data_IF_733917826224
#
_entry.id   IF_733917826224
#
_cell.length_a   1.000
_cell.length_b   1.000
_cell.length_c   1.000
_cell.angle_alpha   90.00
_cell.angle_beta   90.00
_cell.angle_gamma   90.00
#
_symmetry.space_group_name_H-M   'P 1'
#
loop_
_entity.id
_entity.type
_entity.pdbx_description
1 polymer ?
#
# COMPACT_ATOMS: atom_id res chain seq x y z
N UNK A 1 -4.02 -6.88 -14.57
CA UNK A 1 -4.40 -5.58 -13.93
C UNK A 1 -2.40 -5.86 -13.05
N UNK A 2 -1.66 -5.31 -13.99
CA UNK A 2 -0.23 -4.80 -13.48
C UNK A 2 -0.01 -3.38 -13.30
N UNK A 3 1.40 -2.94 -12.42
CA UNK A 3 1.42 -1.78 -12.34
C UNK A 3 2.24 -1.40 -13.06
N UNK A 4 2.56 -0.70 -14.44
CA UNK A 4 3.54 -0.09 -15.23
C UNK A 4 4.89 0.88 -14.44
N UNK A 5 6.17 0.45 -14.43
CA UNK A 5 6.96 1.46 -13.81
C UNK A 5 7.63 1.55 -15.51
N UNK A 6 8.04 2.72 -15.77
CA UNK A 6 8.98 3.10 -17.18
C UNK A 6 10.27 3.02 -16.33
N UNK A 7 11.61 2.89 -17.59
CA UNK A 7 12.96 2.28 -17.34
C UNK A 7 13.18 3.36 -16.64
N UNK A 8 13.16 5.01 -16.79
CA UNK A 8 13.70 5.55 -16.07
C UNK A 8 12.93 5.82 -14.46
N UNK A 9 11.81 5.61 -13.97
CA UNK A 9 11.32 5.23 -13.06
C UNK A 9 11.46 4.14 -11.69
N UNK A 10 11.84 4.19 -10.64
CA UNK A 10 12.17 3.52 -10.14
C UNK A 10 11.52 3.12 -8.59
N UNK A 11 10.22 4.35 -8.48
CA UNK A 11 9.31 4.16 -7.51
C UNK A 11 7.77 4.40 -8.09
N UNK A 12 6.77 3.87 -7.76
CA UNK A 12 5.83 4.57 -7.98
C UNK A 12 4.42 4.55 -6.86
N UNK A 13 3.59 5.22 -6.63
CA UNK A 13 2.57 4.84 -5.68
C UNK A 13 1.29 4.47 -6.53
N UNK A 14 0.75 4.35 -5.58
CA UNK A 14 -0.85 3.12 -6.19
C UNK A 14 -1.40 3.12 -4.82
N UNK A 15 -2.78 2.55 -4.81
CA UNK A 15 -3.72 2.82 -4.05
C UNK A 15 -4.54 1.46 -3.95
N UNK A 16 -4.44 1.25 -2.97
CA UNK A 16 -5.75 -0.18 -2.39
C UNK A 16 -7.10 0.32 -1.51
N UNK A 17 -8.18 -0.20 -2.12
CA UNK A 17 -9.25 -0.05 -1.34
C UNK A 17 -9.73 -1.49 -1.49
N UNK A 18 -10.51 -2.11 -0.09
CA UNK A 18 -11.28 -3.38 -0.24
C UNK A 18 -12.97 -2.83 -0.31
N UNK A 19 -12.87 -3.69 -1.08
CA UNK A 19 -14.89 -3.52 -1.59
C UNK A 19 -15.22 -4.08 -0.59
N UNK A 20 -16.48 -3.37 -0.38
CA UNK A 20 -17.65 -4.01 0.87
C UNK A 20 -17.69 -5.06 1.56
N UNK A 21 -17.76 -6.19 0.10
CA UNK A 21 -17.94 -7.70 0.46
C UNK A 21 -16.61 -8.53 1.16
N UNK A 22 -15.77 -7.87 1.03
CA UNK A 22 -14.00 -8.35 1.38
C UNK A 22 -14.20 -8.82 3.06
N UNK A 23 -14.21 -9.91 3.36
CA UNK A 23 -13.99 -10.47 4.70
C UNK A 23 -12.50 -9.54 5.29
N UNK A 24 -12.63 -9.46 6.49
CA UNK A 24 -11.55 -8.68 7.48
C UNK A 24 -10.73 -9.89 7.12
N UNK A 25 -9.09 -9.68 6.86
CA UNK A 25 -8.03 -10.94 6.77
C UNK A 25 -6.51 -9.69 7.52
N UNK A 26 -5.80 -10.42 7.49
CA UNK A 26 -4.70 -10.00 7.72
C UNK A 26 -3.07 -10.56 7.04
N UNK A 27 -2.47 -10.22 5.72
CA UNK A 27 -1.72 -11.01 5.11
C UNK A 27 -0.52 -10.34 4.63
N UNK A 28 0.68 -10.63 4.51
CA UNK A 28 1.61 -10.09 3.92
C UNK A 28 1.48 -9.77 1.93
N UNK A 29 1.64 -8.89 1.88
CA UNK A 29 1.37 -8.50 0.12
C UNK A 29 3.04 -7.65 -0.42
N UNK A 30 3.68 -8.25 -1.57
CA UNK A 30 4.64 -7.36 -2.14
C UNK A 30 4.10 -7.90 -3.92
N UNK A 31 4.37 -6.57 -4.57
CA UNK A 31 4.33 -6.69 -5.97
C UNK A 31 5.81 -7.10 -6.26
N UNK A 32 5.26 -7.67 -7.20
CA UNK A 32 6.52 -8.69 -8.24
C UNK A 32 6.26 -8.22 -9.67
N UNK A 33 7.49 -7.99 -10.72
CA UNK A 33 7.50 -7.52 -11.61
C UNK A 33 7.44 -9.12 -12.23
N UNK A 34 6.64 -8.57 -13.51
CA UNK A 34 6.92 -9.64 -14.67
C UNK A 34 7.45 -9.75 -15.43
N UNK A 35 8.12 -8.67 -15.58
CA UNK A 35 9.84 -9.05 -16.75
C UNK A 35 10.61 -8.92 -16.17
N UNK A 36 11.75 -9.05 -16.89
CA UNK A 36 13.39 -9.44 -16.60
C UNK A 36 13.75 -9.56 -15.14
N UNK A 37 14.11 -10.24 -14.09
CA UNK A 37 14.93 -10.24 -12.68
C UNK A 37 13.71 -10.62 -11.89
N UNK A 38 12.32 -10.43 -11.82
CA UNK A 38 11.33 -10.86 -10.95
C UNK A 38 11.98 -9.72 -9.76
N UNK A 39 12.07 -8.57 -9.73
CA UNK A 39 11.94 -7.66 -8.67
C UNK A 39 10.86 -7.79 -7.99
N UNK A 40 11.12 -7.93 -6.60
CA UNK A 40 9.83 -7.83 -5.33
C UNK A 40 10.07 -6.50 -4.58
N UNK A 41 8.73 -6.14 -4.40
CA UNK A 41 9.09 -5.08 -3.11
C UNK A 41 8.88 -5.14 -1.74
N UNK A 42 9.77 -4.29 -1.10
CA UNK A 42 9.64 -4.85 0.34
C UNK A 42 8.56 -5.55 0.68
N UNK A 43 7.96 -6.26 1.65
CA UNK A 43 7.02 -7.12 1.63
C UNK A 43 6.33 -5.95 2.91
N UNK A 44 4.75 -5.70 2.57
CA UNK A 44 3.85 -4.88 3.81
C UNK A 44 3.46 -6.13 4.24
N UNK A 45 2.96 -5.60 5.78
CA UNK A 45 1.46 -6.37 6.12
C UNK A 45 0.03 -5.64 6.08
N UNK A 46 -0.55 -6.14 5.16
CA UNK A 46 -1.98 -5.43 4.85
C UNK A 46 -2.96 -5.96 6.14
N UNK A 47 -3.73 -4.92 6.40
CA UNK A 47 -5.12 -5.30 7.54
C UNK A 47 -5.95 -4.87 6.86
N UNK A 48 -7.07 -5.80 6.45
CA UNK A 48 -8.50 -5.47 5.75
C UNK A 48 -9.63 -5.28 6.79
N UNK A 49 -9.59 -4.52 7.57
CA UNK A 49 -11.08 -4.26 8.89
C UNK A 49 -12.19 -3.64 8.52
N UNK A 50 -13.11 -3.90 9.01
CA UNK A 50 -13.97 -3.00 9.19
C UNK A 50 -14.04 -1.62 9.90
N UNK A 51 -14.79 -0.77 8.98
CA UNK A 51 -14.64 0.56 9.54
C UNK A 51 -14.79 0.79 10.64
N UNK A 52 -15.28 -0.09 11.93
CA UNK A 52 -15.49 0.86 13.28
C UNK A 52 -14.12 -0.60 14.00
N UNK A 53 -13.47 -1.00 13.03
CA UNK A 53 -11.71 -1.20 13.92
C UNK A 53 -10.55 -1.00 13.22
N UNK A 54 -10.90 0.23 12.39
CA UNK A 54 -9.89 0.99 12.09
C UNK A 54 -8.85 1.64 12.89
N UNK A 55 -7.38 1.29 13.21
CA UNK A 55 -6.55 2.17 13.89
C UNK A 55 -6.92 3.32 13.58
N UNK A 56 -7.20 4.01 15.55
CA UNK A 56 -7.17 5.18 15.22
C UNK A 56 -5.60 6.12 15.01
N UNK A 57 -5.62 7.06 13.91
CA UNK A 57 -5.02 7.72 12.69
C UNK A 57 -3.79 7.86 13.89
N UNK A 58 -2.58 7.59 14.07
CA UNK A 58 -1.61 8.32 14.58
C UNK A 58 -0.61 8.93 13.64
N UNK A 59 -0.86 9.40 12.47
CA UNK A 59 -0.56 10.74 11.66
C UNK A 59 -1.11 12.01 11.59
N UNK A 60 -0.88 12.26 12.87
CA UNK A 60 -0.87 13.90 13.11
C UNK A 60 0.77 14.45 12.86
N UNK A 61 1.02 15.00 11.43
CA UNK A 61 2.14 15.12 11.36
C UNK A 61 1.78 17.06 11.96
N UNK A 62 2.84 17.26 13.06
CA UNK A 62 2.22 18.75 13.22
C UNK A 62 2.51 19.67 12.29
N UNK A 63 1.63 20.65 11.97
CA UNK A 63 1.52 21.40 10.80
C UNK A 63 3.08 22.33 11.61
N UNK A 64 4.41 21.99 10.38
CA UNK A 64 5.17 22.63 10.78
C UNK A 64 4.44 24.33 10.40
N UNK A 65 4.92 25.24 12.12
CA UNK A 65 4.62 26.73 11.64
C UNK A 65 5.70 26.77 11.26
N UNK A 66 5.82 27.33 10.23
CA UNK A 66 6.49 28.30 9.65
C UNK A 66 6.20 29.78 9.88
N UNK A 67 6.93 29.90 11.05
CA UNK A 67 7.17 31.80 11.23
C UNK A 67 7.63 32.42 10.05
#
# INVERSE_FOLDING_TARGET
NGLLLLDNQNERTFYLTAAKWVPETTRLFHLRADQEGNQTSIPVLLHVKHKDKLATSSNQRPAERVK
#
